data_IF_805401962004
#
_entry.id   IF_805401962004
#
_cell.length_a   1.000
_cell.length_b   1.000
_cell.length_c   1.000
_cell.angle_alpha   90.00
_cell.angle_beta   90.00
_cell.angle_gamma   90.00
#
_symmetry.space_group_name_H-M   'P 1'
#
loop_
_entity.id
_entity.type
_entity.pdbx_description
1 polymer ?
#
# COMPACT_ATOMS: atom_id res chain seq x y z
N UNK A 1 29.21 -1.05 1.95
CA UNK A 1 28.42 -2.30 1.45
C UNK A 1 27.23 -1.85 0.71
N UNK A 2 26.66 -2.56 -0.10
CA UNK A 2 25.69 -2.29 -0.97
C UNK A 2 24.28 -3.08 -0.67
N UNK A 3 23.21 -2.59 -0.34
CA UNK A 3 21.77 -3.36 -0.04
C UNK A 3 21.01 -3.74 -0.75
N UNK A 4 20.69 -4.49 -1.24
CA UNK A 4 19.59 -4.79 -1.97
C UNK A 4 18.43 -5.86 -1.50
N UNK A 5 17.21 -5.11 -1.29
CA UNK A 5 16.30 -5.58 -0.55
C UNK A 5 15.13 -6.74 -2.06
N UNK A 6 15.13 -7.78 -1.49
CA UNK A 6 13.85 -8.73 -2.64
C UNK A 6 12.96 -9.12 -2.08
N UNK A 7 12.43 -8.81 -0.88
CA UNK A 7 11.37 -8.73 -0.40
C UNK A 7 10.79 -7.37 1.14
N UNK A 8 10.38 -6.74 0.23
CA UNK A 8 10.21 -5.21 0.99
C UNK A 8 8.72 -5.08 0.59
N UNK A 9 8.24 -3.97 1.18
CA UNK A 9 6.62 -3.62 1.68
C UNK A 9 6.33 -2.42 1.56
N UNK A 10 5.91 -1.63 0.69
CA UNK A 10 5.20 -0.26 0.83
C UNK A 10 3.61 -0.31 0.72
N UNK A 11 3.55 0.11 1.34
CA UNK A 11 1.59 0.91 1.25
C UNK A 11 1.38 1.76 0.99
N UNK A 12 0.42 1.44 -0.34
CA UNK A 12 -0.15 2.65 -1.34
C UNK A 12 -0.50 3.96 -1.42
N UNK A 13 0.41 4.54 -2.05
CA UNK A 13 0.11 6.06 -1.89
C UNK A 13 -1.42 6.57 -1.68
N UNK A 14 -1.91 7.14 -1.19
CA UNK A 14 -3.17 7.41 -0.57
C UNK A 14 -3.80 8.11 -1.85
N UNK A 15 -3.24 8.54 -2.76
CA UNK A 15 -3.37 9.60 -4.05
C UNK A 15 -3.41 8.73 -5.12
N UNK A 16 -2.69 7.53 -4.97
CA UNK A 16 -1.90 6.68 -6.15
C UNK A 16 -3.49 6.68 -7.52
N UNK A 17 -3.99 6.12 -6.36
CA UNK A 17 -5.31 5.40 -7.20
C UNK A 17 -6.36 6.50 -8.59
N UNK A 18 -6.04 7.29 -7.33
CA UNK A 18 -6.43 8.88 -8.16
C UNK A 18 -6.05 9.50 -8.80
N UNK A 19 -4.71 9.34 -9.38
CA UNK A 19 -3.73 10.14 -9.98
C UNK A 19 -3.55 9.09 -11.64
N UNK A 20 -3.48 7.71 -11.34
CA UNK A 20 -3.10 6.99 -12.54
C UNK A 20 -4.68 5.68 -12.98
N UNK A 21 -5.71 5.92 -12.06
CA UNK A 21 -6.52 5.16 -12.91
C UNK A 21 -7.04 6.32 -14.07
N UNK A 22 -7.50 5.43 -15.38
CA UNK A 22 -8.16 5.70 -16.53
C UNK A 22 -8.95 6.54 -16.33
N UNK A 23 -9.70 7.40 -17.12
CA UNK A 23 -10.56 8.54 -17.23
C UNK A 23 -11.95 7.82 -16.99
N UNK A 24 -11.87 7.12 -17.49
CA UNK A 24 -13.83 5.51 -17.57
C UNK A 24 -13.80 5.29 -16.63
N UNK A 25 -12.62 4.61 -15.70
CA UNK A 25 -12.81 4.28 -14.64
C UNK A 25 -12.48 5.27 -12.84
N UNK A 26 -12.51 5.95 -13.06
CA UNK A 26 -11.46 7.59 -12.12
C UNK A 26 -12.45 7.82 -11.35
N UNK A 27 -14.10 7.19 -11.18
CA UNK A 27 -15.23 7.87 -10.15
C UNK A 27 -15.02 6.03 -9.23
N UNK A 28 -14.71 5.10 -9.99
CA UNK A 28 -14.73 3.94 -9.32
C UNK A 28 -13.40 3.07 -8.57
N UNK A 29 -12.52 4.08 -8.69
CA UNK A 29 -11.33 3.37 -8.05
C UNK A 29 -11.42 3.32 -6.68
N UNK A 30 -10.18 2.74 -6.58
CA UNK A 30 -10.02 2.25 -4.87
C UNK A 30 -10.00 3.20 -4.02
N UNK A 31 -10.93 3.90 -2.87
CA UNK A 31 -10.49 4.86 -2.29
C UNK A 31 -10.06 4.72 -0.91
N UNK A 32 -9.27 5.45 -0.21
CA UNK A 32 -8.57 5.51 1.16
C UNK A 32 -9.69 6.29 2.14
N UNK A 33 -10.00 5.50 2.95
CA UNK A 33 -11.28 5.71 3.66
C UNK A 33 -10.99 5.16 5.44
N UNK A 34 -10.80 6.40 6.34
CA UNK A 34 -11.03 6.13 7.29
C UNK A 34 -11.75 5.31 8.44
N UNK A 35 -12.22 4.52 8.60
CA UNK A 35 -13.14 3.71 9.46
C UNK A 35 -12.66 3.27 10.92
N UNK A 36 -13.21 3.98 11.98
CA UNK A 36 -13.37 3.54 13.27
C UNK A 36 -11.68 3.83 13.91
N UNK A 37 -10.81 5.42 13.22
CA UNK A 37 -9.76 5.57 13.13
C UNK A 37 -8.52 4.67 12.48
N UNK A 38 -9.44 3.56 11.49
CA UNK A 38 -8.79 3.15 10.41
C UNK A 38 -8.41 3.13 9.23
N UNK A 39 -7.28 3.01 8.49
CA UNK A 39 -7.91 3.33 7.18
C UNK A 39 -8.00 1.31 6.42
N UNK A 40 -8.65 2.10 5.16
CA UNK A 40 -9.22 0.96 4.55
C UNK A 40 -9.43 1.42 3.23
N UNK A 41 -8.79 0.83 2.17
CA UNK A 41 -9.22 0.61 0.68
C UNK A 41 -10.53 -0.14 0.56
N UNK A 42 -11.36 1.23 0.05
CA UNK A 42 -12.83 0.67 -0.28
C UNK A 42 -12.99 0.67 -1.74
N UNK A 43 -12.84 -0.55 -2.49
CA UNK A 43 -13.21 -0.85 -3.56
C UNK A 43 -14.02 -1.72 -3.88
N UNK A 44 -14.88 -1.88 -5.12
CA UNK A 44 -15.97 -2.55 -5.59
C UNK A 44 -16.61 -3.48 -3.79
N UNK A 45 -17.45 -2.54 -3.18
CA UNK A 45 -17.82 -2.75 -2.15
C UNK A 45 -17.49 -3.71 -0.82
N UNK A 46 -15.70 -3.93 -1.29
CA UNK A 46 -15.30 -4.31 -0.37
C UNK A 46 -14.63 -3.61 0.22
N UNK A 47 -13.64 -3.87 1.73
CA UNK A 47 -13.36 -3.00 2.29
C UNK A 47 -11.69 -4.01 2.74
N UNK A 48 -10.65 -3.55 2.54
CA UNK A 48 -9.32 -3.99 2.89
C UNK A 48 -8.72 -3.12 3.73
N UNK A 49 -8.45 -3.46 4.86
CA UNK A 49 -7.67 -2.61 5.97
C UNK A 49 -6.32 -2.76 5.72
N UNK A 50 -5.62 -0.97 6.14
CA UNK A 50 -4.03 -0.99 5.58
C UNK A 50 -3.51 -2.14 7.27
N UNK A 51 -2.84 -2.79 7.13
CA UNK A 51 -2.08 -4.00 7.75
C UNK A 51 -1.07 -3.01 8.78
N UNK A 52 -1.30 -3.15 9.43
CA UNK A 52 -0.38 -2.09 10.42
C UNK A 52 0.99 -2.63 10.96
N UNK A 53 1.27 -3.79 10.70
CA UNK A 53 2.40 -4.74 10.51
C UNK A 53 3.64 -4.55 9.23
N UNK A 54 2.82 -3.88 7.96
CA UNK A 54 4.03 -3.53 7.39
C UNK A 54 4.42 -1.69 7.70
N UNK A 55 3.85 -1.39 8.72
CA UNK A 55 4.45 -0.02 9.21
C UNK A 55 5.10 -0.09 10.31
N UNK A 56 5.43 -1.45 10.94
CA UNK A 56 6.07 -1.05 12.37
C UNK A 56 7.20 -1.07 12.36
N UNK A 57 8.31 -0.29 11.26
CA UNK A 57 9.35 0.19 11.29
C UNK A 57 10.02 1.10 12.30
N UNK A 58 10.43 1.02 13.02
CA UNK A 58 11.19 1.88 14.42
C UNK A 58 10.51 1.75 15.56
N UNK A 59 9.59 0.50 15.98
CA UNK A 59 8.64 0.46 16.45
C UNK A 59 9.50 -0.96 18.05
N UNK A 60 8.80 -0.45 18.87
CA UNK A 60 9.12 -1.97 19.62
C UNK A 60 8.39 -3.38 19.26
N UNK A 61 9.42 -4.49 19.57
CA UNK A 61 8.63 -5.59 19.12
C UNK A 61 7.24 -6.22 19.63
N UNK A 62 7.27 -5.38 20.96
CA UNK A 62 6.00 -5.27 21.96
C UNK A 62 4.83 -5.04 21.25
N UNK A 63 5.04 -4.00 20.42
CA UNK A 63 3.79 -3.45 20.10
C UNK A 63 3.30 -3.50 18.59
N UNK A 64 4.00 -4.35 17.89
CA UNK A 64 4.01 -5.10 16.43
C UNK A 64 2.09 -5.85 16.54
N UNK A 65 1.55 -5.70 15.40
CA UNK A 65 0.47 -6.65 15.41
C UNK A 65 0.08 -6.21 13.83
N UNK A 66 -1.14 -6.88 13.84
CA UNK A 66 -1.49 -7.13 12.45
C UNK A 66 -2.91 -6.30 11.93
N UNK A 67 -3.52 -5.61 13.23
CA UNK A 67 -4.83 -4.93 13.19
C UNK A 67 -4.27 -3.92 11.90
N UNK A 68 -5.52 -3.23 11.94
CA UNK A 68 -5.58 -2.30 10.60
C UNK A 68 -4.81 -1.06 11.43
N UNK A 69 -4.32 -0.05 11.20
CA UNK A 69 -3.89 1.52 11.13
C UNK A 69 -4.03 2.02 10.26
N UNK A 70 -3.63 3.66 10.94
CA UNK A 70 -3.92 5.00 10.24
C UNK A 70 -2.34 5.50 9.68
N UNK A 71 -2.61 6.20 8.12
CA UNK A 71 -1.24 6.61 7.25
C UNK A 71 -0.81 7.66 9.07
N UNK A 72 -1.21 8.18 9.75
CA UNK A 72 -0.81 9.76 10.56
C UNK A 72 0.49 8.56 11.88
N UNK A 73 0.14 7.10 12.05
CA UNK A 73 0.82 6.16 12.83
C UNK A 73 1.73 5.76 12.17
N UNK A 74 2.14 5.86 10.67
CA UNK A 74 3.03 5.49 9.74
C UNK A 74 4.30 6.45 9.83
N UNK A 75 5.38 5.87 9.48
CA UNK A 75 6.19 6.49 9.42
C UNK A 75 6.38 6.37 8.16
N UNK A 76 6.54 8.19 7.27
CA UNK A 76 6.39 8.56 5.98
C UNK A 76 7.16 7.82 5.35
N UNK A 77 7.90 7.25 4.91
CA UNK A 77 8.88 6.17 4.43
C UNK A 77 7.73 4.96 4.16
N UNK A 78 6.95 4.84 4.41
CA UNK A 78 5.90 3.37 4.25
C UNK A 78 5.38 3.54 3.26
N UNK A 79 4.64 4.86 2.75
CA UNK A 79 3.89 5.18 1.93
C UNK A 79 3.98 6.50 1.02
N UNK A 80 5.19 6.93 1.27
CA UNK A 80 5.77 8.31 0.59
C UNK A 80 6.96 8.05 -0.42
N UNK A 81 6.91 7.98 -0.98
CA UNK A 81 8.45 7.37 -2.42
C UNK A 81 9.41 8.20 -2.18
N UNK A 82 9.35 9.49 -2.05
CA UNK A 82 9.83 10.33 -1.83
C UNK A 82 11.16 10.41 -0.75
N UNK A 83 10.17 10.36 0.53
CA UNK A 83 10.88 9.57 2.04
C UNK A 83 10.87 8.63 1.75
N UNK A 84 10.73 7.07 1.45
CA UNK A 84 11.67 5.96 1.14
C UNK A 84 12.64 6.17 0.61
N UNK A 85 12.54 7.19 -0.13
CA UNK A 85 14.45 6.78 -1.11
C UNK A 85 15.27 7.40 -0.10
N UNK A 86 15.01 8.85 1.01
CA UNK A 86 16.20 9.18 1.99
C UNK A 86 16.18 7.55 2.77
N UNK A 87 15.33 7.30 3.59
CA UNK A 87 15.46 6.21 3.89
C UNK A 87 16.41 5.06 3.60
N UNK A 88 16.38 4.45 2.54
CA UNK A 88 16.94 3.77 1.52
C UNK A 88 18.78 4.15 1.83
N UNK A 89 18.78 5.41 1.10
CA UNK A 89 20.42 5.92 1.34
C UNK A 89 20.74 5.97 2.61
N UNK A 90 19.93 6.45 3.51
CA UNK A 90 20.32 6.54 5.19
C UNK A 90 20.83 5.11 5.58
N UNK A 91 20.25 3.86 4.77
CA UNK A 91 20.70 2.58 4.97
C UNK A 91 21.59 1.75 4.35
N UNK A 92 22.09 2.31 2.70
CA UNK A 92 22.95 1.88 2.22
C UNK A 92 22.17 0.75 0.72
N UNK A 93 20.88 1.07 1.01
CA UNK A 93 19.99 -0.23 0.05
C UNK A 93 20.22 1.06 -1.31
N UNK A 94 20.81 0.24 -2.00
CA UNK A 94 20.40 0.82 -4.07
C UNK A 94 19.29 -0.17 -4.54
N UNK A 95 18.65 -1.02 -4.16
CA UNK A 95 16.95 -0.91 -4.65
C UNK A 95 16.12 -1.69 -4.15
N UNK A 96 15.03 -1.93 -3.89
CA UNK A 96 14.37 -3.00 -3.58
C UNK A 96 12.85 -3.15 -4.33
N UNK A 97 12.58 -4.52 -4.13
CA UNK A 97 11.48 -5.35 -4.77
C UNK A 97 10.45 -5.20 -4.19
N UNK A 98 9.33 -4.14 -4.34
CA UNK A 98 8.62 -3.93 -3.16
C UNK A 98 7.11 -5.17 -3.69
N UNK A 99 6.53 -5.56 -2.55
CA UNK A 99 5.18 -5.94 -2.61
C UNK A 99 4.52 -4.91 -2.74
N UNK A 100 2.64 -5.36 -2.61
CA UNK A 100 1.43 -4.80 -3.10
C UNK A 100 1.24 -5.45 -1.82
N UNK A 101 0.22 -3.87 -0.56
CA UNK A 101 -0.37 -4.31 -0.04
C UNK A 101 -1.93 -4.85 -0.12
N UNK A 102 -2.26 -3.47 -0.89
CA UNK A 102 -4.03 -3.46 -0.94
C UNK A 102 -4.65 -4.85 -2.06
N UNK A 103 -3.58 -5.45 -2.81
CA UNK A 103 -3.78 -6.42 -3.65
C UNK A 103 -3.91 -7.75 -3.01
N UNK A 104 -3.20 -7.40 -1.92
CA UNK A 104 -2.81 -9.23 -1.00
C UNK A 104 -1.85 -9.69 -1.48
N UNK A 105 -1.26 -10.78 -0.79
CA UNK A 105 -0.43 -11.84 -1.61
C UNK A 105 -0.66 -12.49 -2.93
N UNK A 106 0.23 -12.16 -3.76
CA UNK A 106 0.05 -12.86 -4.79
C UNK A 106 -1.23 -11.70 -5.58
N UNK A 107 -1.96 -11.00 -5.54
CA UNK A 107 -3.04 -10.62 -5.95
C UNK A 107 -4.20 -11.18 -5.35
N UNK A 108 -4.36 -11.58 -4.06
CA UNK A 108 -5.41 -12.57 -3.87
C UNK A 108 -6.85 -11.96 -3.39
N UNK A 109 -6.66 -10.45 -2.78
CA UNK A 109 -7.74 -9.74 -3.46
C UNK A 109 -8.39 -9.29 -4.38
N UNK A 110 -7.52 -8.77 -5.30
CA UNK A 110 -8.02 -8.34 -6.24
C UNK A 110 -8.50 -9.68 -7.55
N UNK A 111 -8.01 -10.81 -7.45
CA UNK A 111 -8.50 -12.10 -8.13
C UNK A 111 -9.67 -12.10 -8.00
N UNK A 112 -10.62 -11.91 -6.39
CA UNK A 112 -11.52 -12.11 -5.89
C UNK A 112 -12.63 -11.19 -6.22
N UNK A 113 -12.64 -9.78 -6.83
CA UNK A 113 -13.14 -8.53 -7.46
C UNK A 113 -14.45 -9.27 -8.74
N UNK A 114 -15.39 -8.50 -8.53
CA UNK A 114 -16.56 -8.96 -9.75
C UNK A 114 -16.27 -8.71 -10.73
N UNK A 115 -16.07 -6.99 -11.06
CA UNK A 115 -15.70 -6.10 -11.76
C UNK A 115 -14.52 -6.14 -12.58
N UNK A 116 -14.20 -7.19 -13.51
CA UNK A 116 -12.84 -7.44 -13.97
C UNK A 116 -11.74 -6.71 -14.89
N UNK A 117 -13.05 -5.37 -15.62
CA UNK A 117 -12.32 -4.39 -15.94
C UNK A 117 -11.82 -3.43 -15.50
N UNK A 118 -12.94 -3.02 -14.23
CA UNK A 118 -12.54 -2.18 -13.23
C UNK A 118 -10.98 -2.84 -12.28
N UNK A 119 -11.28 -4.00 -12.37
CA UNK A 119 -10.11 -4.54 -11.68
C UNK A 119 -8.76 -4.46 -12.32
N UNK A 120 -9.10 -4.71 -13.73
CA UNK A 120 -7.10 -4.51 -14.59
C UNK A 120 -7.08 -3.52 -14.83
N UNK A 121 -7.91 -2.07 -14.58
CA UNK A 121 -8.17 -0.74 -14.69
C UNK A 121 -6.92 -0.51 -13.57
N UNK A 122 -7.33 -0.50 -12.18
CA UNK A 122 -7.21 -0.58 -10.80
C UNK A 122 -5.18 -1.50 -10.85
N UNK A 123 -4.86 -2.68 -11.45
CA UNK A 123 -3.74 -3.20 -11.54
C UNK A 123 -2.75 -2.23 -12.51
N UNK A 124 -3.59 -1.92 -13.62
CA UNK A 124 -2.59 -1.02 -14.60
C UNK A 124 -2.40 0.21 -14.19
N UNK A 125 -2.94 0.63 -13.56
CA UNK A 125 -2.83 2.39 -12.17
C UNK A 125 -1.82 1.73 -11.40
N UNK A 126 -1.60 0.75 -10.72
CA UNK A 126 -0.75 0.18 -9.72
C UNK A 126 0.34 -0.28 -10.47
N UNK A 127 0.87 -0.60 -11.38
CA UNK A 127 1.86 -0.80 -12.12
C UNK A 127 2.47 0.64 -13.19
#
# INVERSE_FOLDING_TARGET
>A
MILLSIDDHMIEPPDMFEQHMPASFKDQAPKLTTINGKDHWIFQGESIGVPGLAAVASWPKSEWGFDPTDLSEMRPGCYNVAERVKDMDANGMLAGMNFPTFAGFAGTHLAKMPDKALTNAAISAYN
#
